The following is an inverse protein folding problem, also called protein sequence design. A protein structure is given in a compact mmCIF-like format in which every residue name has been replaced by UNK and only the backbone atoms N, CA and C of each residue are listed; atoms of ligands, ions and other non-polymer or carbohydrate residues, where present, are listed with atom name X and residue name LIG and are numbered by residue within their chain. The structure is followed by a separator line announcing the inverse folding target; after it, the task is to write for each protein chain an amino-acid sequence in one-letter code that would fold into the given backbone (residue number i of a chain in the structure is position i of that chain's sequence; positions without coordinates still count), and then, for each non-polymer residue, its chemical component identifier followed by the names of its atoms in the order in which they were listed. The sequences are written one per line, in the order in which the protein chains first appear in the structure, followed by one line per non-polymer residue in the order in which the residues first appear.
data_IF_729119296225
#
_entry.id   IF_729119296225
#
_cell.length_a   1.000
_cell.length_b   1.000
_cell.length_c   1.000
_cell.angle_alpha   90.00
_cell.angle_beta   90.00
_cell.angle_gamma   90.00
#
_symmetry.space_group_name_H-M   'P 1'
#
loop_
_entity.id
_entity.type
_entity.pdbx_description
1 polymer ?
#
# COMPACT_ATOMS: atom_id res chain seq x y z
N UNK A 1 19.27 16.13 -2.70
CA UNK A 1 18.20 17.12 -3.24
C UNK A 1 18.76 18.24 -4.06
N UNK A 2 19.97 19.37 -3.25
CA UNK A 2 20.70 20.49 -4.48
C UNK A 2 19.46 21.27 -4.62
N UNK A 3 18.36 21.51 -3.87
CA UNK A 3 17.39 22.51 -4.22
C UNK A 3 18.01 23.89 -3.71
N UNK A 4 17.93 24.76 -4.76
CA UNK A 4 18.22 26.60 -4.08
C UNK A 4 17.17 27.04 -3.84
N UNK A 5 17.21 27.92 -2.87
CA UNK A 5 15.85 29.03 -2.92
C UNK A 5 15.35 29.79 -4.13
N UNK A 6 14.64 29.28 -4.91
CA UNK A 6 14.24 30.60 -6.15
C UNK A 6 12.89 31.60 -6.19
N UNK A 7 12.53 32.05 -5.56
CA UNK A 7 11.26 33.46 -5.34
C UNK A 7 10.43 33.64 -6.71
N UNK A 8 11.38 33.32 -8.16
CA UNK A 8 10.25 33.27 -9.09
C UNK A 8 9.66 32.27 -9.55
N UNK A 9 9.54 30.98 -8.60
CA UNK A 9 8.54 29.91 -8.58
C UNK A 9 7.45 29.87 -7.81
N UNK A 10 6.09 29.54 -8.53
CA UNK A 10 5.44 29.28 -7.30
C UNK A 10 5.48 28.32 -6.59
N UNK A 11 4.89 28.36 -5.39
CA UNK A 11 4.72 27.24 -4.31
C UNK A 11 4.88 25.57 -5.02
N UNK A 12 3.98 25.55 -6.27
CA UNK A 12 3.34 24.43 -6.54
C UNK A 12 4.64 23.72 -7.59
N UNK A 13 5.20 25.09 -8.29
CA UNK A 13 6.62 24.30 -8.83
C UNK A 13 7.56 23.83 -8.41
N UNK A 14 7.64 24.11 -7.33
CA UNK A 14 8.74 24.54 -6.64
C UNK A 14 8.63 22.68 -5.48
N UNK A 15 7.08 22.73 -5.08
CA UNK A 15 6.78 20.97 -4.50
C UNK A 15 6.62 19.98 -5.78
N UNK A 16 6.36 20.61 -7.08
CA UNK A 16 7.07 19.54 -8.22
C UNK A 16 8.44 19.32 -8.31
N UNK A 17 8.96 20.20 -8.61
CA UNK A 17 10.69 20.09 -8.57
C UNK A 17 10.97 19.30 -7.49
N UNK A 18 10.64 19.36 -6.19
CA UNK A 18 11.13 18.15 -5.03
C UNK A 18 10.84 17.10 -5.18
N UNK A 19 9.60 16.71 -5.82
CA UNK A 19 8.69 15.72 -6.04
C UNK A 19 9.56 15.17 -6.81
N UNK A 20 10.04 15.24 -8.07
CA UNK A 20 10.77 14.57 -9.67
C UNK A 20 12.36 14.82 -8.85
N UNK A 21 12.69 15.27 -8.51
CA UNK A 21 14.35 14.92 -7.53
C UNK A 21 14.14 14.45 -6.98
N UNK A 22 13.40 13.93 -5.86
CA UNK A 22 13.21 13.35 -4.94
C UNK A 22 13.20 11.90 -5.90
N UNK A 23 12.18 11.54 -6.23
CA UNK A 23 12.01 10.13 -6.81
C UNK A 23 13.19 9.58 -7.69
N UNK A 24 13.71 10.67 -8.73
CA UNK A 24 15.34 10.60 -9.25
C UNK A 24 16.11 9.75 -8.13
N UNK A 25 16.28 10.74 -7.25
CA UNK A 25 17.51 10.57 -6.49
C UNK A 25 17.53 9.22 -5.68
N UNK A 26 15.84 8.58 -5.37
CA UNK A 26 15.81 8.11 -3.86
C UNK A 26 15.33 6.52 -4.79
N UNK A 27 15.14 6.69 -6.02
CA UNK A 27 14.88 5.79 -7.11
C UNK A 27 13.86 5.05 -6.68
N UNK A 28 12.98 5.57 -5.52
CA UNK A 28 11.21 5.52 -4.58
C UNK A 28 10.44 6.05 -5.38
N UNK A 29 9.25 5.70 -5.89
CA UNK A 29 7.68 6.81 -5.61
C UNK A 29 6.93 6.83 -3.99
N UNK A 30 8.10 6.38 -3.30
CA UNK A 30 7.39 6.58 -1.85
C UNK A 30 6.84 7.99 -1.27
N UNK A 31 7.25 8.84 -2.19
CA UNK A 31 6.77 10.39 -1.74
C UNK A 31 4.81 10.40 -2.49
N UNK A 32 5.13 9.41 -3.25
CA UNK A 32 3.14 9.28 -3.38
C UNK A 32 2.50 9.15 -2.05
N UNK A 33 3.03 8.35 -1.06
CA UNK A 33 2.06 7.64 -0.31
C UNK A 33 1.88 9.07 1.16
N UNK A 34 2.60 9.91 0.96
CA UNK A 34 2.25 11.31 1.22
C UNK A 34 1.54 12.23 1.08
N UNK A 35 1.03 11.73 -0.42
CA UNK A 35 -0.34 12.63 -1.35
C UNK A 35 -1.70 12.43 -0.15
N UNK A 36 -2.56 13.18 -0.16
CA UNK A 36 -3.64 13.10 -0.09
C UNK A 36 -4.26 13.85 -0.52
N UNK A 37 -5.60 13.28 -1.05
CA UNK A 37 -6.53 14.59 -2.06
C UNK A 37 -7.68 14.79 -0.94
N UNK A 38 -7.33 16.02 -1.41
CA UNK A 38 -8.73 17.06 -0.62
C UNK A 38 -9.32 18.19 -1.34
N UNK A 39 -10.98 18.23 -1.10
CA UNK A 39 -11.60 18.64 -2.14
C UNK A 39 -11.48 20.09 -2.40
N UNK A 40 -10.89 20.21 -1.64
CA UNK A 40 -9.82 22.36 -1.81
C UNK A 40 -8.97 22.50 -2.61
N UNK A 41 -8.35 21.51 -3.26
CA UNK A 41 -7.16 21.22 -3.78
C UNK A 41 -7.60 21.63 -5.94
N UNK A 42 -7.56 23.00 -6.22
CA UNK A 42 -7.43 23.42 -7.30
C UNK A 42 -6.52 23.96 -8.09
N UNK A 43 -5.43 23.91 -7.48
CA UNK A 43 -4.15 24.82 -7.98
C UNK A 43 -2.84 23.72 -8.16
N UNK A 44 -3.08 22.55 -8.18
CA UNK A 44 -2.10 21.95 -7.79
C UNK A 44 -2.04 20.21 -7.88
N UNK A 45 -1.19 19.33 -9.13
CA UNK A 45 -1.34 18.24 -8.97
C UNK A 45 -1.52 17.25 -8.02
N UNK A 46 -2.29 16.14 -7.74
CA UNK A 46 -2.42 15.60 -6.59
C UNK A 46 -1.12 14.17 -6.39
N UNK A 47 -0.70 13.98 -7.12
CA UNK A 47 0.72 13.21 -7.05
C UNK A 47 1.61 14.23 -6.43
N UNK A 48 1.54 15.20 -6.07
CA UNK A 48 2.35 16.42 -5.26
C UNK A 48 1.94 16.04 -3.51
N UNK A 49 2.42 16.03 -2.83
CA UNK A 49 2.68 16.35 -1.20
C UNK A 49 2.09 18.46 -1.20
N UNK A 50 1.13 18.19 -0.26
CA UNK A 50 0.77 19.92 -0.20
C UNK A 50 1.80 19.93 1.27
N UNK A 51 2.62 20.35 1.82
CA UNK A 51 3.81 20.61 2.36
C UNK A 51 3.48 21.86 3.37
N UNK A 52 2.01 22.59 2.80
CA UNK A 52 1.77 23.40 3.62
C UNK A 52 0.73 23.08 4.49
N UNK A 53 0.43 22.08 4.69
CA UNK A 53 -1.11 21.42 5.58
C UNK A 53 -0.18 20.08 6.51
N UNK A 54 -0.50 19.63 7.60
CA UNK A 54 -0.97 19.08 7.87
C UNK A 54 -1.28 17.60 7.54
N UNK A 55 -1.16 16.80 7.03
CA UNK A 55 -2.16 15.91 7.00
C UNK A 55 -3.16 15.19 7.87
N UNK A 56 -4.14 14.34 7.10
CA UNK A 56 -5.52 14.20 7.88
C UNK A 56 -5.06 12.48 8.65
N UNK A 57 -4.39 11.89 7.49
CA UNK A 57 -4.51 10.19 7.97
C UNK A 57 -2.98 10.39 8.33
N UNK A 58 -2.72 9.55 9.15
CA UNK A 58 -1.52 9.15 9.99
C UNK A 58 -0.44 8.44 8.71
N UNK A 59 0.53 8.62 8.64
CA UNK A 59 1.72 7.55 8.15
C UNK A 59 1.87 6.47 7.91
N UNK A 60 1.45 5.44 7.17
CA UNK A 60 1.31 4.22 7.06
C UNK A 60 2.53 3.62 7.37
N UNK A 61 3.55 3.11 8.52
CA UNK A 61 4.79 2.81 8.55
C UNK A 61 5.21 1.69 7.72
N UNK A 62 6.30 1.49 6.93
CA UNK A 62 7.02 0.83 5.96
C UNK A 62 6.41 -0.76 5.65
N UNK A 63 5.73 -0.74 4.40
CA UNK A 63 5.45 -2.35 3.79
C UNK A 63 6.17 -2.22 2.43
N UNK A 64 6.36 -3.36 1.66
CA UNK A 64 7.00 -3.66 0.63
C UNK A 64 5.69 -4.18 -0.56
N UNK A 65 4.59 -3.64 -1.02
CA UNK A 65 3.73 -3.98 -1.52
C UNK A 65 4.12 -3.52 -3.19
N UNK A 66 5.05 -3.04 -3.54
CA UNK A 66 5.61 -2.77 -4.89
C UNK A 66 7.26 -3.78 -4.42
N UNK A 67 7.52 -4.75 -3.51
CA UNK A 67 8.37 -5.46 -3.62
C UNK A 67 9.71 -4.43 -3.38
N UNK A 68 11.06 -4.59 -3.69
CA UNK A 68 11.73 -3.80 -3.63
C UNK A 68 11.84 -3.01 -5.21
N UNK A 69 10.66 -2.98 -6.15
CA UNK A 69 10.80 -2.02 -7.23
C UNK A 69 11.55 -1.15 -7.11
N UNK A 70 12.28 -0.51 -8.27
CA UNK A 70 12.69 0.95 -8.38
C UNK A 70 11.16 1.57 -8.87
N UNK A 71 11.44 2.73 -9.16
CA UNK A 71 10.37 3.96 -9.67
C UNK A 71 10.70 3.89 -11.03
N UNK A 72 9.38 3.38 -11.91
CA UNK A 72 8.92 3.70 -13.15
C UNK A 72 8.32 4.76 -13.44
N UNK A 73 9.04 5.87 -12.47
CA UNK A 73 7.78 7.27 -13.11
C UNK A 73 8.74 8.37 -14.05
N UNK A 74 8.31 9.37 -14.47
CA UNK A 74 8.46 10.92 -14.77
C UNK A 74 7.64 11.62 -15.41
N UNK A 75 8.31 13.12 -15.44
CA UNK A 75 7.20 14.15 -15.84
C UNK A 75 6.89 13.95 -17.13
N UNK A 76 6.11 14.84 -17.47
CA UNK A 76 5.58 14.41 -18.67
C UNK A 76 5.48 15.57 -18.98
N UNK A 77 5.36 16.28 -20.53
CA UNK A 77 5.06 18.09 -21.41
C UNK A 77 4.11 18.59 -20.69
N UNK A 78 2.98 17.88 -20.19
CA UNK A 78 1.44 18.93 -19.39
C UNK A 78 1.37 19.23 -17.88
N UNK A 79 2.65 18.41 -17.23
CA UNK A 79 3.00 18.75 -15.82
C UNK A 79 2.29 17.52 -14.77
N UNK A 80 1.65 16.27 -15.66
CA UNK A 80 1.37 14.97 -15.11
C UNK A 80 2.54 14.11 -15.04
N UNK A 81 2.53 13.35 -13.77
CA UNK A 81 4.03 12.28 -13.87
C UNK A 81 3.17 10.73 -14.47
N UNK A 82 3.79 10.60 -15.21
CA UNK A 82 3.66 9.38 -16.00
C UNK A 82 4.35 8.04 -14.62
N UNK A 83 3.55 6.93 -14.22
CA UNK A 83 4.26 6.11 -13.46
C UNK A 83 3.66 4.88 -13.89
N UNK A 84 4.64 3.25 -13.62
CA UNK A 84 3.67 2.63 -14.20
C UNK A 84 3.26 1.51 -12.58
N UNK A 85 2.09 1.32 -12.78
CA UNK A 85 1.47 0.54 -11.92
C UNK A 85 0.88 -0.73 -12.25
N UNK A 86 0.62 -1.71 -10.94
CA UNK A 86 -0.59 -2.82 -11.46
C UNK A 86 -1.89 -2.23 -10.72
N UNK A 87 -2.87 -2.67 -11.52
CA UNK A 87 -4.10 -2.49 -11.02
C UNK A 87 -4.69 -3.77 -10.42
N UNK A 88 -5.17 -3.29 -8.98
CA UNK A 88 -5.33 -4.82 -8.29
C UNK A 88 -7.06 -4.60 -7.91
N UNK A 89 -7.55 -3.74 -7.84
CA UNK A 89 -9.03 -3.95 -6.90
C UNK A 89 -9.65 -2.27 -7.38
N UNK A 90 -11.31 -2.41 -7.20
CA UNK A 90 -12.25 -1.13 -7.47
C UNK A 90 -12.92 -1.32 -6.36
N UNK A 91 -13.19 -0.04 -5.27
CA UNK A 91 -13.68 0.26 -4.25
C UNK A 91 -15.37 -0.32 -4.38
N UNK A 92 -15.72 -1.19 -3.09
CA UNK A 92 -17.07 -1.31 -3.61
C UNK A 92 -17.73 -0.61 -2.69
N UNK A 93 -17.37 -0.30 -1.87
CA UNK A 93 -18.21 0.25 -0.72
C UNK A 93 -17.23 1.39 0.52
N UNK A 94 -17.58 2.12 1.10
CA UNK A 94 -17.02 2.70 1.87
C UNK A 94 -17.51 2.92 3.22
N UNK A 95 -17.07 2.49 4.50
CA UNK A 95 -17.34 2.86 5.60
C UNK A 95 -16.72 3.37 6.90
N UNK A 96 -16.83 4.64 6.94
CA UNK A 96 -15.99 5.13 8.01
C UNK A 96 -16.22 4.71 9.67
N UNK A 97 -14.81 4.56 9.91
CA UNK A 97 -14.58 3.91 11.25
C UNK A 97 -15.26 4.70 12.22
N UNK A 98 -14.00 4.89 12.94
CA UNK A 98 -14.14 6.59 14.29
C UNK A 98 -13.59 7.16 14.23
N UNK A 99 -13.47 8.46 14.83
CA UNK A 99 -12.12 9.72 14.72
C UNK A 99 -11.51 9.34 15.99
N UNK A 100 -11.01 10.52 16.39
CA UNK A 100 -10.02 10.37 17.52
C UNK A 100 -10.84 10.35 18.37
N UNK A 101 -10.33 9.80 20.14
CA UNK A 101 -10.91 9.81 21.09
C UNK A 101 -11.63 9.28 21.46
N UNK A 102 -12.09 7.95 20.98
CA UNK A 102 -13.70 7.64 20.77
C UNK A 102 -13.81 6.68 22.11
N UNK A 103 -14.96 6.13 22.42
CA UNK A 103 -14.98 5.33 23.79
C UNK A 103 -14.94 3.96 23.35
N UNK A 104 -14.22 3.08 24.34
CA UNK A 104 -13.98 1.63 23.62
C UNK A 104 -15.05 0.88 22.95
N UNK A 105 -16.24 1.21 23.62
CA UNK A 105 -17.80 0.35 23.61
C UNK A 105 -18.29 0.72 22.40
N UNK A 106 -18.34 2.37 21.49
CA UNK A 106 -18.47 2.70 20.27
C UNK A 106 -17.52 2.01 19.39
N UNK A 107 -16.41 1.88 19.84
CA UNK A 107 -14.99 0.99 19.16
C UNK A 107 -15.65 -0.44 18.85
N UNK A 108 -16.20 -1.14 20.11
CA UNK A 108 -16.59 -2.81 19.85
C UNK A 108 -17.98 -2.46 19.02
N UNK A 109 -19.01 -1.64 19.33
CA UNK A 109 -20.11 -1.18 18.19
C UNK A 109 -18.99 -1.51 17.12
N UNK A 110 -18.49 -0.31 16.32
CA UNK A 110 -18.61 -0.09 15.17
C UNK A 110 -17.42 -1.02 14.40
N UNK A 111 -16.64 -1.71 15.13
CA UNK A 111 -16.41 -3.15 15.00
C UNK A 111 -16.78 -4.38 14.28
N UNK A 112 -18.42 -4.27 15.13
CA UNK A 112 -19.15 -5.51 14.55
C UNK A 112 -19.95 -4.89 13.70
N UNK A 113 -20.47 -3.74 13.68
CA UNK A 113 -21.55 -3.08 12.54
C UNK A 113 -20.43 -3.03 11.36
N UNK A 114 -19.54 -3.08 11.21
CA UNK A 114 -18.68 -2.93 10.03
C UNK A 114 -17.99 -4.34 9.34
N UNK A 115 -17.87 -5.70 10.32
CA UNK A 115 -17.48 -6.58 10.26
C UNK A 115 -18.07 -7.44 8.51
N UNK A 116 -17.14 -8.07 8.15
CA UNK A 116 -17.95 -8.61 6.58
C UNK A 116 -18.76 -9.78 6.71
N UNK A 117 -19.48 -10.26 6.01
CA UNK A 117 -20.64 -11.29 6.24
C UNK A 117 -19.54 -12.64 6.56
N UNK A 118 -20.40 -13.40 7.49
CA UNK A 118 -19.35 -14.66 7.75
C UNK A 118 -17.61 -14.23 8.10
N UNK A 119 -17.33 -13.25 8.71
CA UNK A 119 -15.96 -12.98 8.90
C UNK A 119 -15.57 -14.19 10.11
N UNK A 120 -16.17 -14.51 10.77
CA UNK A 120 -16.31 -15.78 11.63
C UNK A 120 -15.38 -17.06 11.38
N UNK A 121 -15.56 -17.36 9.59
CA UNK A 121 -15.41 -18.85 8.90
C UNK A 121 -15.15 -18.33 7.67
N UNK A 122 -15.55 -17.24 7.13
CA UNK A 122 -15.55 -17.16 5.65
C UNK A 122 -14.18 -16.92 5.15
N UNK A 123 -13.99 -17.32 4.06
CA UNK A 123 -12.79 -17.92 3.28
C UNK A 123 -12.05 -16.01 2.99
N UNK A 124 -10.88 -16.00 2.74
CA UNK A 124 -9.96 -14.70 2.33
C UNK A 124 -8.89 -15.07 1.42
N UNK A 125 -9.12 -14.91 0.06
CA UNK A 125 -8.49 -15.70 -0.90
C UNK A 125 -7.78 -16.84 -0.69
N UNK A 126 -7.19 -17.04 -0.89
CA UNK A 126 -6.02 -18.08 -1.06
C UNK A 126 -4.89 -17.97 0.94
N UNK A 127 -5.47 -17.19 1.47
CA UNK A 127 -4.93 -16.97 3.05
C UNK A 127 -5.41 -18.11 4.41
N UNK A 128 -4.09 -19.13 4.70
CA UNK A 128 -5.05 -20.31 5.54
C UNK A 128 -5.56 -19.30 6.56
N UNK A 129 -5.47 -18.53 7.10
CA UNK A 129 -5.95 -17.87 8.05
C UNK A 129 -7.44 -16.94 8.05
N UNK A 130 -8.23 -17.23 6.46
CA UNK A 130 -9.45 -16.90 6.31
C UNK A 130 -9.72 -15.57 6.26
N UNK A 131 -10.92 -14.75 6.53
CA UNK A 131 -11.49 -13.68 6.86
C UNK A 131 -11.22 -13.30 8.17
N UNK A 132 -11.22 -13.53 9.11
CA UNK A 132 -11.27 -13.34 10.64
C UNK A 132 -9.64 -12.93 10.78
N UNK A 133 -8.67 -13.30 10.19
CA UNK A 133 -7.18 -13.25 10.23
C UNK A 133 -7.17 -12.02 9.49
N UNK A 134 -7.82 -11.99 7.88
CA UNK A 134 -7.77 -10.20 7.51
C UNK A 134 -8.44 -9.64 8.05
N UNK A 135 -9.90 -9.55 8.80
CA UNK A 135 -10.47 -8.71 9.24
C UNK A 135 -9.41 -7.97 10.56
N UNK A 136 -8.63 -9.22 11.29
CA UNK A 136 -7.97 -8.46 12.77
C UNK A 136 -6.80 -7.69 11.95
N UNK A 137 -6.00 -8.50 10.89
CA UNK A 137 -4.90 -7.63 10.14
C UNK A 137 -5.29 -6.34 9.80
N UNK A 138 -6.38 -6.27 9.30
CA UNK A 138 -6.47 -4.97 8.36
C UNK A 138 -7.21 -3.86 9.86
N UNK A 139 -7.61 -4.07 10.54
CA UNK A 139 -8.40 -3.37 12.10
C UNK A 139 -6.72 -2.84 12.72
N UNK A 140 -5.69 -3.98 12.42
CA UNK A 140 -4.12 -3.46 13.56
C UNK A 140 -3.28 -2.89 12.24
N UNK A 141 -4.04 -2.40 11.29
CA UNK A 141 -2.82 -2.26 9.53
C UNK A 141 -1.65 -3.41 9.43
N UNK A 142 -2.01 -4.54 9.74
CA UNK A 142 -0.84 -5.70 9.90
C UNK A 142 0.23 -5.38 11.06
N UNK A 143 0.26 -4.46 11.51
CA UNK A 143 1.11 -4.14 12.57
C UNK A 143 1.23 -5.18 13.65
N UNK A 144 2.37 -6.02 13.72
CA UNK A 144 2.12 -7.25 15.24
C UNK A 144 3.51 -7.25 15.51
N UNK A 145 3.49 -8.08 16.69
CA UNK A 145 4.96 -7.72 17.21
C UNK A 145 6.05 -8.66 16.06
N UNK A 146 5.43 -9.92 15.56
CA UNK A 146 5.73 -11.27 14.83
C UNK A 146 6.18 -10.24 13.33
N UNK A 147 5.56 -9.53 13.11
CA UNK A 147 6.29 -8.49 11.59
C UNK A 147 7.47 -8.04 11.85
N UNK A 148 8.30 -8.22 13.11
CA UNK A 148 9.64 -8.16 13.35
C UNK A 148 10.16 -9.00 13.84
N UNK A 149 11.75 -8.97 13.61
CA UNK A 149 12.71 -10.19 14.47
C UNK A 149 14.12 -9.00 14.59
N UNK A 150 14.12 -9.30 16.21
CA UNK A 150 13.19 -9.57 17.38
C UNK A 150 11.82 -8.86 16.69
N UNK A 151 10.94 -9.69 17.37
CA UNK A 151 9.54 -9.25 17.88
C UNK A 151 9.64 -8.07 18.40
N UNK A 152 8.44 -7.28 18.02
CA UNK A 152 8.36 -5.53 18.75
C UNK A 152 7.56 -5.53 19.52
N UNK A 153 7.95 -5.61 20.80
CA UNK A 153 6.98 -5.47 22.01
C UNK A 153 5.60 -4.32 21.78
N UNK A 154 6.15 -3.06 21.63
CA UNK A 154 5.22 -2.44 21.11
C UNK A 154 3.83 -2.55 20.38
N UNK A 155 3.96 -3.41 19.50
CA UNK A 155 2.77 -4.28 18.89
C UNK A 155 2.05 -5.18 19.22
N UNK A 156 0.90 -5.12 19.32
CA UNK A 156 0.24 -6.61 19.48
C UNK A 156 0.86 -7.98 19.16
N UNK A 157 0.05 -8.85 19.72
CA UNK A 157 0.75 -10.25 19.35
C UNK A 157 -0.71 -10.58 18.34
N UNK A 158 -0.28 -11.43 17.52
CA UNK A 158 -1.51 -11.47 16.38
C UNK A 158 -1.91 -12.65 16.88
N UNK A 159 -1.87 -13.75 17.09
CA UNK A 159 -2.60 -14.81 17.47
C UNK A 159 -3.62 -14.14 19.15
N UNK A 160 -3.42 -13.66 19.99
CA UNK A 160 -4.03 -12.92 20.50
C UNK A 160 -4.81 -12.12 20.19
N UNK A 161 -4.31 -11.44 19.14
CA UNK A 161 -5.56 -9.93 18.52
C UNK A 161 -6.50 -11.19 17.63
N UNK A 162 -6.30 -12.22 17.34
CA UNK A 162 -7.21 -12.79 16.54
C UNK A 162 -8.45 -13.38 17.82
N UNK A 163 -8.69 -13.92 18.88
CA UNK A 163 -9.07 -14.50 19.91
C UNK A 163 -9.67 -13.31 20.22
N UNK A 164 -9.19 -12.34 20.52
CA UNK A 164 -9.45 -10.94 20.81
C UNK A 164 -10.93 -10.75 20.40
N UNK A 165 -10.57 -10.61 18.88
CA UNK A 165 -11.31 -9.98 17.94
C UNK A 165 -12.78 -10.93 17.70
N UNK A 166 -12.06 -12.09 17.83
CA UNK A 166 -13.48 -13.50 18.07
C UNK A 166 -14.18 -13.47 19.17
N UNK A 167 -14.31 -13.05 20.13
CA UNK A 167 -14.83 -12.67 21.82
C UNK A 167 -15.79 -11.55 21.31
N UNK A 168 -14.67 -10.73 20.72
CA UNK A 168 -15.38 -9.54 20.65
C UNK A 168 -16.53 -9.30 19.28
N UNK A 169 -16.84 -10.01 18.41
CA UNK A 169 -17.83 -10.93 17.22
C UNK A 169 -18.87 -11.45 18.19
N UNK A 170 -18.08 -12.14 18.60
CA UNK A 170 -19.27 -13.42 19.42
C UNK A 170 -20.14 -13.03 20.63
N UNK A 171 -19.66 -12.02 21.43
CA UNK A 171 -20.40 -11.49 22.78
C UNK A 171 -21.01 -10.46 22.78
N UNK A 172 -22.08 -10.11 23.32
CA UNK A 172 -22.91 -8.77 23.69
C UNK A 172 -22.49 -8.39 24.99
N UNK A 173 -21.22 -7.58 25.54
CA UNK A 173 -21.29 -6.97 26.59
C UNK A 173 -20.42 -5.76 26.51
N UNK A 174 -20.38 -4.96 27.81
CA UNK A 174 -19.85 -3.73 27.96
C UNK A 174 -18.37 -3.95 28.63
N UNK A 175 -17.70 -3.45 28.01
CA UNK A 175 -16.05 -3.22 28.05
C UNK A 175 -15.91 -1.31 28.61
N UNK A 176 -15.74 -1.28 29.51
CA UNK A 176 -14.88 0.00 30.05
C UNK A 176 -13.34 0.50 30.44
N UNK A 177 -13.16 0.24 29.11
CA UNK A 177 -11.97 0.87 28.61
C UNK A 177 -11.93 1.54 27.58
N UNK A 178 -10.60 2.55 27.39
CA UNK A 178 -10.72 3.71 26.14
C UNK A 178 -9.76 3.14 25.32
N UNK A 179 -9.82 2.84 23.85
CA UNK A 179 -8.60 2.69 23.17
C UNK A 179 -8.02 4.29 22.50
N UNK A 180 -6.73 4.24 21.85
CA UNK A 180 -5.77 5.50 21.31
C UNK A 180 -6.11 5.21 20.13
N UNK A 181 -7.10 6.18 19.47
CA UNK A 181 -7.01 6.84 18.16
C UNK A 181 -6.19 6.05 17.09
N UNK A 182 -7.03 5.93 16.25
CA UNK A 182 -6.81 5.49 15.17
C UNK A 182 -7.63 6.33 13.11
N UNK A 183 -7.34 6.97 13.07
CA UNK A 183 -7.33 7.78 11.46
C UNK A 183 -8.08 6.92 10.67
N UNK A 184 -9.26 7.71 10.49
CA UNK A 184 -10.42 7.78 9.32
C UNK A 184 -9.83 6.46 8.31
N UNK A 185 -10.16 5.55 8.54
CA UNK A 185 -9.71 4.27 7.25
C UNK A 185 -11.30 3.97 6.81
N UNK A 186 -11.34 3.52 5.25
CA UNK A 186 -12.50 3.01 4.41
C UNK A 186 -12.39 1.97 4.19
N UNK A 187 -12.87 0.98 4.51
CA UNK A 187 -13.06 -0.47 4.04
C UNK A 187 -13.72 -0.33 2.68
N UNK A 188 -13.31 -1.58 1.83
CA UNK A 188 -14.12 -2.34 1.22
C UNK A 188 -13.49 -2.22 -0.54
N UNK A 189 -13.43 -3.40 -0.88
CA UNK A 189 -12.76 -3.72 -2.64
C UNK A 189 -12.92 -5.54 -3.03
N UNK A 190 -13.40 -5.62 -4.14
CA UNK A 190 -14.31 -6.46 -4.34
C UNK A 190 -12.76 -7.22 -4.47
N UNK A 191 -13.01 -8.54 -3.47
CA UNK A 191 -12.45 -9.84 -2.71
C UNK A 191 -11.38 -9.72 -1.69
N UNK A 192 -11.04 -8.21 -1.58
CA UNK A 192 -10.59 -7.67 -0.61
C UNK A 192 -10.59 -7.13 0.77
N UNK A 193 -10.16 -6.82 1.63
CA UNK A 193 -10.43 -5.50 2.62
C UNK A 193 -9.47 -5.29 3.15
N UNK A 194 -9.29 -4.14 3.54
CA UNK A 194 -8.25 -2.99 3.92
C UNK A 194 -8.87 -1.36 3.89
N UNK A 195 -7.78 -0.22 4.47
CA UNK A 195 -8.13 0.99 5.00
C UNK A 195 -7.34 1.96 3.93
N UNK A 196 -8.62 2.62 3.47
CA UNK A 196 -8.00 3.66 2.85
C UNK A 196 -8.21 5.31 3.05
N UNK A 197 -7.60 6.37 2.68
CA UNK A 197 -7.84 7.58 3.10
C UNK A 197 -9.36 8.04 3.25
N UNK A 198 -9.57 9.53 4.01
CA UNK A 198 -11.09 9.43 4.28
C UNK A 198 -12.17 9.64 3.12
N UNK A 199 -10.76 10.53 2.00
CA UNK A 199 -11.79 10.91 1.02
C UNK A 199 -11.81 9.70 -0.01
N UNK A 200 -11.83 8.83 0.24
CA UNK A 200 -12.04 7.15 -0.72
C UNK A 200 -13.33 7.39 -1.02
N UNK A 201 -13.44 6.46 -2.22
CA UNK A 201 -14.89 6.62 -2.33
C UNK A 201 -15.29 5.56 -2.99
N UNK A 202 -16.80 4.60 -3.59
CA UNK A 202 -17.16 3.98 -4.23
C UNK A 202 -16.43 4.37 -5.71
N UNK A 203 -15.94 3.64 -6.55
CA UNK A 203 -15.40 3.57 -7.41
C UNK A 203 -14.03 4.44 -7.86
N UNK A 204 -13.39 4.60 -6.95
CA UNK A 204 -11.83 4.69 -6.90
C UNK A 204 -10.73 3.39 -7.22
N UNK A 205 -10.03 3.27 -7.86
CA UNK A 205 -8.92 2.29 -7.77
C UNK A 205 -7.77 1.87 -6.74
N UNK A 206 -7.24 0.65 -6.72
CA UNK A 206 -6.01 0.48 -6.10
C UNK A 206 -5.14 -0.04 -6.37
N UNK A 207 -3.93 0.74 -6.82
CA UNK A 207 -2.45 0.24 -7.48
C UNK A 207 -1.51 0.29 -6.33
N UNK A 208 -0.89 -0.92 -7.34
CA UNK A 208 0.53 -0.95 -6.41
C UNK A 208 1.36 -0.29 -7.85
N UNK A 209 2.17 1.06 -7.13
CA UNK A 209 2.63 1.89 -8.01
C UNK A 209 4.01 1.20 -8.15
N UNK A 210 4.82 1.29 -9.00
CA UNK A 210 6.38 0.39 -8.75
C UNK A 210 6.83 1.68 -7.82
N UNK A 211 8.16 1.23 -6.51
CA UNK A 211 8.79 1.98 -6.19
C UNK A 211 7.90 2.59 -4.90
N UNK A 212 6.52 2.27 -5.05
CA UNK A 212 5.98 2.50 -3.79
C UNK A 212 5.64 1.22 -2.64
N UNK A 213 5.75 1.34 -1.19
CA UNK A 213 5.92 0.81 -0.25
C UNK A 213 4.49 -0.01 -0.28
N UNK A 214 3.56 0.98 -0.38
CA UNK A 214 2.03 0.89 0.04
C UNK A 214 0.90 1.06 -1.37
N UNK A 215 0.28 0.29 -1.22
CA UNK A 215 -0.81 0.18 -2.49
C UNK A 215 -1.39 1.87 -2.11
N UNK A 216 -1.15 2.58 -3.52
CA UNK A 216 -2.19 3.45 -3.27
C UNK A 216 -3.61 3.57 -3.75
N UNK A 217 -4.87 4.75 -3.29
CA UNK A 217 -5.83 4.65 -3.54
C UNK A 217 -6.01 5.88 -5.34
N UNK A 218 -6.04 5.83 -6.17
CA UNK A 218 -6.33 6.18 -7.18
C UNK A 218 -7.63 6.31 -7.61
N UNK A 219 -8.16 7.57 -8.38
CA UNK A 219 -9.54 8.16 -9.31
C UNK A 219 -9.55 8.54 -10.09
N UNK A 220 -10.32 8.16 -11.32
CA UNK A 220 -10.57 8.12 -12.48
C UNK A 220 -10.72 9.85 -12.74
N UNK A 221 -10.14 10.53 -13.81
CA UNK A 221 -10.84 11.89 -13.36
C UNK A 221 -11.55 11.98 -14.96
N UNK A 222 -12.89 11.56 -14.86
CA UNK A 222 -13.48 11.68 -15.77
C UNK A 222 -13.83 13.05 -16.66
N UNK A 223 -13.73 13.04 -18.03
CA UNK A 223 -13.77 14.15 -18.67
C UNK A 223 -15.00 14.78 -18.91
N UNK A 224 -15.57 15.53 -17.67
CA UNK A 224 -16.88 15.39 -17.15
C UNK A 224 -17.05 17.10 -16.98
N UNK A 225 -16.03 17.82 -16.80
CA UNK A 225 -16.00 18.99 -16.80
C UNK A 225 -16.61 20.18 -18.36
N UNK A 226 -17.21 20.96 -18.45
CA UNK A 226 -16.79 21.98 -19.74
C UNK A 226 -16.16 22.31 -20.38
N UNK A 227 -15.34 21.64 -20.23
CA UNK A 227 -13.85 21.85 -21.40
C UNK A 227 -13.89 20.25 -22.38
N UNK A 228 -14.16 20.75 -23.35
CA UNK A 228 -14.32 19.71 -24.42
C UNK A 228 -12.44 19.17 -24.38
N UNK A 229 -12.67 18.21 -23.56
CA UNK A 229 -11.27 17.40 -23.72
C UNK A 229 -10.97 16.90 -25.18
N UNK A 230 -9.92 17.13 -25.93
CA UNK A 230 -9.53 16.43 -27.32
C UNK A 230 -9.37 14.77 -26.91
N UNK A 231 -9.65 14.06 -27.45
CA UNK A 231 -9.26 12.69 -27.01
C UNK A 231 -7.71 12.50 -26.56
N UNK A 232 -7.58 12.43 -24.93
CA UNK A 232 -6.31 12.28 -24.52
C UNK A 232 -6.41 11.54 -23.78
N UNK A 233 -5.42 10.47 -23.38
CA UNK A 233 -5.15 9.79 -22.30
C UNK A 233 -5.98 9.66 -21.02
N UNK A 234 -6.31 8.64 -20.19
CA UNK A 234 -7.00 8.91 -19.35
C UNK A 234 -5.99 9.19 -17.89
N UNK A 235 -6.34 10.18 -17.40
CA UNK A 235 -5.93 11.21 -16.63
C UNK A 235 -6.29 10.61 -14.94
N UNK A 236 -5.48 10.51 -13.94
CA UNK A 236 -5.40 9.90 -12.72
C UNK A 236 -5.44 11.10 -11.36
N UNK A 237 -6.20 11.07 -10.44
CA UNK A 237 -6.01 11.50 -9.10
C UNK A 237 -5.21 10.45 -8.27
N UNK A 238 -4.13 10.88 -7.34
CA UNK A 238 -3.90 10.45 -6.31
C UNK A 238 -5.16 10.83 -5.10
N UNK A 239 -5.96 9.57 -4.66
CA UNK A 239 -6.25 10.02 -3.47
C UNK A 239 -5.72 10.05 -1.90
N UNK A 240 -4.34 8.63 -2.24
CA UNK A 240 -4.05 8.97 -0.76
C UNK A 240 -3.07 7.02 -0.67
N UNK A 241 -2.42 6.65 0.13
CA UNK A 241 -2.02 5.56 1.15
C UNK A 241 -3.26 4.80 1.44
N UNK A 242 -2.50 3.45 1.12
CA UNK A 242 -3.92 2.37 2.00
C UNK A 242 -2.86 1.40 2.23
N UNK A 243 -3.85 0.88 3.17
CA UNK A 243 -3.44 -0.80 3.55
C UNK A 243 -4.27 -1.85 3.09
N UNK A 244 -3.79 -2.30 1.95
CA UNK A 244 -4.64 -3.47 2.00
C UNK A 244 -4.04 -5.24 2.24
N UNK A 245 -4.77 -5.81 2.91
CA UNK A 245 -4.25 -7.26 3.14
C UNK A 245 -4.34 -8.26 1.91
N UNK A 246 -3.11 -8.12 1.80
CA UNK A 246 -2.83 -9.55 0.67
C UNK A 246 -1.92 -8.40 -0.58
N UNK A 247 -1.81 -7.34 0.21
CA UNK A 247 -0.94 -6.91 -0.97
C UNK A 247 0.25 -6.26 -0.43
N UNK A 248 0.41 -6.36 0.64
CA UNK A 248 1.45 -5.18 1.64
C UNK A 248 3.01 -5.82 1.55
N UNK A 249 2.79 -7.00 0.66
CA UNK A 249 4.37 -7.92 0.63
C UNK A 249 4.86 -7.95 -1.02
N UNK A 250 4.45 -7.35 -1.83
CA UNK A 250 4.70 -7.54 -3.16
C UNK A 250 3.74 -8.70 -4.24
N UNK A 251 2.40 -8.87 -3.49
CA UNK A 251 1.95 -10.02 -4.08
C UNK A 251 1.34 -9.38 -5.51
N UNK A 252 1.17 -8.07 -5.36
CA UNK A 252 0.74 -7.80 -6.75
C UNK A 252 1.47 -8.25 -7.96
N UNK A 253 2.68 -8.02 -8.17
CA UNK A 253 3.77 -8.15 -8.75
C UNK A 253 4.47 -9.72 -8.71
N UNK A 254 4.05 -10.29 -7.71
CA UNK A 254 5.48 -11.38 -7.31
C UNK A 254 4.02 -12.56 -7.52
N UNK A 255 3.24 -12.33 -7.07
CA UNK A 255 1.75 -13.46 -6.24
C UNK A 255 2.07 -13.74 -5.21
N UNK A 256 1.14 -14.39 -4.63
CA UNK A 256 1.19 -15.01 -3.38
C UNK A 256 2.75 -15.55 -2.78
N UNK A 257 3.23 -15.40 -1.30
CA UNK A 257 4.62 -16.01 -0.38
C UNK A 257 4.07 -17.83 -1.01
N UNK A 258 5.01 -18.15 -0.74
CA UNK A 258 4.96 -19.94 -1.07
C UNK A 258 4.15 -20.24 0.56
N UNK A 259 3.52 -21.47 0.61
CA UNK A 259 2.62 -21.63 1.70
C UNK A 259 3.96 -21.58 3.06
N UNK A 260 3.83 -21.60 4.09
CA UNK A 260 4.67 -21.36 5.59
C UNK A 260 5.68 -20.25 5.20
N UNK A 261 5.73 -19.59 4.17
CA UNK A 261 6.73 -18.17 3.95
C UNK A 261 5.78 -17.11 4.73
N UNK A 262 7.08 -16.32 5.43
CA UNK A 262 6.70 -15.07 6.05
C UNK A 262 7.08 -14.33 5.68
N UNK A 263 7.10 -13.29 5.52
CA UNK A 263 8.19 -11.56 5.70
C UNK A 263 8.19 -10.97 6.62
N UNK A 264 9.09 -11.27 7.27
CA UNK A 264 9.64 -10.11 8.36
C UNK A 264 10.57 -9.36 8.28
N UNK A 265 10.74 -7.89 9.18
CA UNK A 265 11.12 -7.08 9.43
C UNK A 265 12.35 -7.07 9.98
N UNK A 266 13.58 -7.35 9.53
CA UNK A 266 14.79 -7.61 10.56
C UNK A 266 15.41 -6.37 11.17
N UNK A 267 14.86 -5.68 12.50
CA UNK A 267 15.66 -4.69 13.35
C UNK A 267 16.54 -4.93 14.59
N UNK A 268 17.32 -5.99 13.87
CA UNK A 268 18.08 -6.73 15.44
C UNK A 268 19.28 -5.60 15.33
N UNK A 269 19.90 -5.44 14.45
CA UNK A 269 20.60 -4.24 14.43
C UNK A 269 20.49 -2.81 14.30
N UNK A 270 20.37 -1.93 15.36
CA UNK A 270 20.17 -0.46 15.39
C UNK A 270 20.64 -0.10 14.57
N UNK A 271 21.86 0.29 14.10
CA UNK A 271 22.93 0.48 13.12
C UNK A 271 22.50 0.18 11.93
N UNK A 272 21.79 -0.61 11.61
CA UNK A 272 21.72 -1.09 10.54
C UNK A 272 19.97 -0.31 10.25
N UNK A 273 19.84 0.26 8.71
CA UNK A 273 18.24 -0.41 8.34
C UNK A 273 17.64 -1.29 8.38
N UNK A 274 16.49 -1.18 8.75
CA UNK A 274 15.46 -2.42 8.81
C UNK A 274 15.04 -3.09 7.56
N UNK A 275 15.24 -4.59 7.46
CA UNK A 275 14.81 -5.16 5.86
C UNK A 275 14.38 -6.27 5.98
N UNK A 276 13.27 -5.95 4.55
CA UNK A 276 12.84 -7.81 4.97
C UNK A 276 14.07 -9.01 4.66
N UNK A 277 13.00 -9.83 5.35
CA UNK A 277 13.49 -11.37 5.24
C UNK A 277 12.47 -12.14 5.23
N UNK A 278 12.62 -13.36 4.20
CA UNK A 278 11.93 -13.97 4.31
C UNK A 278 11.96 -15.38 5.26
N UNK A 279 11.09 -16.03 5.93
CA UNK A 279 11.03 -17.13 7.12
C UNK A 279 10.16 -18.52 6.52
N UNK A 280 10.58 -19.35 6.21
CA UNK A 280 9.98 -20.49 6.24
C UNK A 280 9.86 -21.24 7.32
N UNK A 281 8.51 -21.65 7.34
CA UNK A 281 7.98 -22.62 8.62
C UNK A 281 8.43 -23.92 8.90
N UNK A 282 8.94 -24.27 10.06
CA UNK A 282 9.32 -25.47 10.47
C UNK A 282 8.91 -27.07 9.78
N UNK A 283 8.04 -26.98 8.91
CA UNK A 283 7.55 -28.28 8.23
C UNK A 283 9.23 -28.44 7.49
N UNK A 284 9.84 -27.85 6.38
CA UNK A 284 10.56 -28.42 5.53
C UNK A 284 11.95 -27.35 5.77
N UNK A 285 12.61 -27.56 6.75
CA UNK A 285 13.51 -26.86 7.22
C UNK A 285 13.80 -25.58 7.23
N UNK A 286 13.48 -25.03 8.64
CA UNK A 286 13.63 -23.56 8.26
C UNK A 286 15.07 -23.29 8.17
N UNK A 287 14.65 -22.14 6.93
CA UNK A 287 15.72 -21.43 6.10
C UNK A 287 15.24 -19.80 6.29
N UNK A 288 15.85 -18.93 6.28
CA UNK A 288 15.95 -17.36 6.20
C UNK A 288 16.53 -17.00 5.39
N UNK A 289 16.27 -16.21 4.40
CA UNK A 289 16.85 -15.31 3.40
C UNK A 289 16.39 -14.17 3.07
N UNK A 290 16.91 -13.04 2.55
CA UNK A 290 16.84 -11.82 2.41
C UNK A 290 16.62 -11.43 0.94
N UNK A 291 16.71 -12.43 -0.01
CA UNK A 291 15.83 -12.68 -0.98
C UNK A 291 14.87 -13.29 -1.12
N UNK A 292 13.72 -12.53 -1.86
CA UNK A 292 12.21 -13.45 -1.86
C UNK A 292 12.34 -14.36 -2.74
N UNK A 293 11.86 -15.72 -2.66
CA UNK A 293 11.73 -16.43 -3.15
C UNK A 293 11.02 -16.71 -4.66
N UNK A 294 10.06 -15.48 -4.63
CA UNK A 294 9.15 -15.63 -5.74
C UNK A 294 10.13 -14.71 -6.92
N UNK A 295 10.98 -14.23 -6.67
CA UNK A 295 11.98 -13.44 -7.80
C UNK A 295 12.81 -14.48 -8.69
N UNK A 296 12.81 -15.61 -8.43
CA UNK A 296 13.62 -16.56 -9.44
C UNK A 296 12.09 -17.12 -10.60
N UNK A 297 10.82 -17.17 -10.21
CA UNK A 297 10.19 -17.38 -11.37
C UNK A 297 9.78 -16.28 -12.43
N UNK A 298 10.21 -14.95 -11.61
CA UNK A 298 10.16 -14.03 -12.52
C UNK A 298 11.82 -13.62 -13.47
N UNK A 299 12.77 -14.03 -13.03
CA UNK A 299 13.89 -14.15 -13.77
C UNK A 299 13.81 -15.45 -14.86
N UNK A 300 13.37 -16.19 -14.79
CA UNK A 300 13.15 -17.10 -15.55
C UNK A 300 12.14 -16.80 -16.79
N UNK A 301 11.22 -16.03 -16.68
CA UNK A 301 9.81 -15.49 -17.58
C UNK A 301 11.14 -14.30 -18.11
N UNK A 302 11.74 -13.31 -17.37
CA UNK A 302 12.35 -12.85 -18.47
C UNK A 302 14.11 -12.64 -19.47
N UNK A 303 14.16 -14.26 -18.98
CA UNK A 303 15.18 -14.40 -19.90
C UNK A 303 14.44 -15.43 -20.72
N UNK A 304 13.25 -15.77 -20.98
CA UNK A 304 13.00 -16.68 -21.84
C UNK A 304 12.14 -15.45 -22.94
N UNK A 305 11.92 -14.35 -22.66
CA UNK A 305 11.49 -13.24 -23.11
C UNK A 305 12.81 -12.65 -23.76
N UNK A 306 13.91 -12.27 -23.49
CA UNK A 306 15.04 -11.21 -23.62
C UNK A 306 14.15 -9.82 -23.71
N UNK A 307 13.97 -10.08 -22.66
CA UNK A 307 13.72 -8.30 -21.44
C UNK A 307 15.33 -7.76 -20.74
N UNK A 308 14.74 -6.56 -20.70
CA UNK A 308 15.84 -5.92 -19.85
C UNK A 308 16.85 -7.01 -18.85
N UNK A 309 18.06 -6.67 -18.34
CA UNK A 309 18.69 -7.30 -17.13
C UNK A 309 18.55 -8.75 -17.28
N UNK A 310 19.17 -9.20 -18.45
CA UNK A 310 18.53 -10.62 -17.80
C UNK A 310 19.84 -11.40 -17.33
N UNK A 311 20.91 -10.83 -16.78
CA UNK A 311 22.39 -11.91 -16.33
C UNK A 311 23.16 -10.63 -15.76
N UNK A 312 23.52 -11.18 -14.52
CA UNK A 312 24.51 -10.41 -13.55
C UNK A 312 24.26 -9.67 -12.78
N UNK A 313 22.67 -8.98 -12.72
CA UNK A 313 22.66 -7.66 -12.17
C UNK A 313 21.69 -8.67 -10.69
N UNK A 314 21.91 -7.59 -9.99
CA UNK A 314 20.68 -7.76 -8.29
C UNK A 314 19.41 -8.31 -9.05
N UNK A 315 18.85 -9.10 -8.11
CA UNK A 315 17.23 -9.86 -8.71
C UNK A 315 16.16 -8.99 -8.44
N UNK A 316 16.41 -8.07 -7.46
CA UNK A 316 15.47 -6.67 -7.57
C UNK A 316 15.69 -6.03 -8.55
N UNK A 317 16.65 -5.43 -9.99
CA UNK A 317 16.47 -4.92 -10.85
C UNK A 317 15.87 -5.44 -11.89
N UNK A 318 15.41 -6.75 -11.78
CA UNK A 318 14.22 -7.27 -12.50
C UNK A 318 13.22 -6.90 -12.41
N UNK A 319 12.68 -6.20 -11.63
CA UNK A 319 11.46 -5.74 -11.63
C UNK A 319 11.12 -4.42 -12.03
N UNK A 320 11.12 -4.56 -13.23
CA UNK A 320 11.09 -3.19 -14.55
C UNK A 320 9.47 -3.89 -15.13
N UNK A 321 9.02 -3.09 -15.82
CA UNK A 321 7.39 -2.91 -16.34
C UNK A 321 7.85 -4.11 -17.55
N UNK A 322 8.87 -4.07 -17.92
CA UNK A 322 8.93 -5.33 -19.60
C UNK A 322 9.02 -6.48 -18.65
N UNK A 323 9.70 -6.85 -17.78
CA UNK A 323 10.12 -7.93 -17.37
C UNK A 323 8.71 -8.66 -16.66
N UNK A 324 8.15 -8.03 -15.57
CA UNK A 324 6.90 -8.05 -15.00
C UNK A 324 5.81 -8.67 -16.06
N UNK A 325 5.60 -7.56 -16.91
CA UNK A 325 4.70 -7.98 -18.38
C UNK A 325 4.62 -9.23 -18.82
N UNK A 326 6.18 -9.97 -19.38
CA UNK A 326 6.72 -11.21 -19.96
C UNK A 326 6.47 -11.92 -18.97
N UNK A 327 6.53 -11.86 -17.64
CA UNK A 327 6.31 -13.07 -16.61
C UNK A 327 4.47 -12.77 -16.44
N UNK A 328 3.57 -12.21 -17.26
CA UNK A 328 2.47 -12.31 -17.42
C UNK A 328 1.51 -11.16 -16.19
N UNK A 329 2.37 -10.48 -15.41
CA UNK A 329 1.76 -9.69 -14.75
C UNK A 329 1.43 -8.28 -15.83
N UNK A 330 0.01 -7.74 -15.34
CA UNK A 330 -0.56 -6.31 -16.22
C UNK A 330 -0.20 -5.43 -15.40
N UNK A 331 0.90 -4.45 -15.89
CA UNK A 331 1.61 -3.54 -15.89
C UNK A 331 0.92 -2.47 -16.48
N UNK A 332 0.56 -1.32 -15.85
CA UNK A 332 -0.15 -0.48 -17.16
C UNK A 332 0.88 1.01 -16.58
N UNK A 333 0.51 2.13 -17.82
CA UNK A 333 0.66 3.42 -17.02
C UNK A 333 -0.32 4.28 -16.70
N UNK A 334 0.21 4.95 -15.94
CA UNK A 334 -0.94 5.81 -15.26
C UNK A 334 -0.08 7.41 -15.38
N UNK A 335 -1.02 7.88 -15.88
CA UNK A 335 -0.60 9.68 -16.06
C UNK A 335 -1.57 10.16 -14.70
N UNK A 336 -0.47 10.45 -13.62
CA UNK A 336 -1.31 11.21 -12.69
C UNK A 336 -1.06 12.54 -12.44
N UNK A 337 -2.20 13.36 -12.36
CA UNK A 337 -2.41 14.64 -12.62
C UNK A 337 -2.95 15.38 -11.25
#
# INVERSE_FOLDING_TARGET
MGLTPNYDLTTSQVYQDTVLRYIQQSKNTNILASCESIAARKTMPTWVPDWSRKRIANTMPMHLASSTSEAHAGPTGNGALKASGVYCATVAEVTELFGDFVPVLQVIATVRQIAPANVLSGPYMDHAGGLLEAYCATLAWGLFDSLYNPPMESYPDHDVSIESLKLVLEQQEDSKRTSSSYDYSTLVYEGYIGLGPKYTKPGDKVYVVLGCDVPLVIRDRHSGGDRATLPGEPEFEVVGDSYVHGLMSGEALLGPLPNECKMVMDSDDPEQPTRPMFVMGPGTGAFETAHDPRLEKLRAAATSAACEKTQGGSVEELLTPENLRAAGVNVVDLNLV
#
